data_IF_061058456043
#
_entry.id   IF_061058456043
#
_cell.length_a   1.000
_cell.length_b   1.000
_cell.length_c   1.000
_cell.angle_alpha   90.00
_cell.angle_beta   90.00
_cell.angle_gamma   90.00
#
_symmetry.space_group_name_H-M   'P 1'
#
loop_
_entity.id
_entity.type
_entity.pdbx_description
1 polymer ?
#
# COMPACT_ATOMS: atom_id res chain seq x y z
N UNK A 1 28.11 26.06 22.87
CA UNK A 1 26.47 27.11 22.75
C UNK A 1 26.44 27.01 21.84
N UNK A 2 24.98 26.85 21.36
CA UNK A 2 24.30 26.79 20.05
C UNK A 2 24.23 27.95 19.25
N UNK A 3 25.11 28.26 18.02
CA UNK A 3 25.09 29.29 17.50
C UNK A 3 23.87 29.41 16.71
N UNK A 4 23.54 31.02 16.33
CA UNK A 4 22.50 31.30 15.33
C UNK A 4 23.06 32.21 14.63
N UNK A 5 22.13 32.30 13.32
CA UNK A 5 22.24 33.15 12.29
C UNK A 5 20.70 33.79 12.13
N UNK A 6 20.85 35.00 11.74
CA UNK A 6 19.67 35.72 11.63
C UNK A 6 19.33 35.43 10.12
N UNK A 7 18.05 35.27 9.63
CA UNK A 7 17.70 35.23 8.23
C UNK A 7 16.74 35.88 8.43
N UNK A 8 16.01 36.79 7.17
CA UNK A 8 15.30 37.68 7.75
C UNK A 8 14.18 37.39 5.95
N UNK A 9 12.73 37.71 6.11
CA UNK A 9 11.82 37.50 4.87
C UNK A 9 10.77 38.61 5.14
N UNK A 10 9.87 38.80 4.43
CA UNK A 10 9.41 39.64 4.13
C UNK A 10 8.32 40.34 5.99
N UNK A 11 8.18 39.26 6.65
CA UNK A 11 7.65 39.25 7.85
C UNK A 11 8.87 39.90 8.88
N UNK A 12 10.01 39.89 8.35
CA UNK A 12 11.12 40.55 9.35
C UNK A 12 12.21 39.55 9.62
N UNK A 13 13.23 39.38 10.72
CA UNK A 13 14.04 38.91 11.10
C UNK A 13 13.56 37.24 11.93
N UNK A 14 14.26 36.25 11.68
CA UNK A 14 14.33 35.92 12.73
C UNK A 14 15.31 34.33 13.09
N UNK A 15 15.84 33.89 14.06
CA UNK A 15 17.17 33.11 14.52
C UNK A 15 16.91 31.49 13.92
N UNK A 16 17.70 31.02 12.61
CA UNK A 16 17.95 29.84 12.57
C UNK A 16 19.12 29.38 13.14
N UNK A 17 18.94 27.84 13.71
CA UNK A 17 20.33 27.20 14.36
C UNK A 17 21.71 27.44 12.87
N UNK A 18 22.80 27.68 13.31
CA UNK A 18 23.95 28.00 12.05
C UNK A 18 24.26 26.85 11.59
N UNK A 19 24.11 25.49 12.35
CA UNK A 19 24.18 24.29 11.53
C UNK A 19 23.19 23.95 10.85
N UNK A 20 21.86 24.60 10.03
CA UNK A 20 21.03 24.27 9.59
C UNK A 20 21.11 25.03 7.94
N UNK A 21 20.44 24.11 7.41
CA UNK A 21 20.59 24.87 5.66
C UNK A 21 19.43 25.34 5.59
N UNK A 22 18.41 24.81 6.03
CA UNK A 22 16.75 25.73 5.89
C UNK A 22 16.74 27.63 6.44
N UNK A 23 15.94 28.45 5.72
CA UNK A 23 16.07 29.64 6.44
C UNK A 23 14.62 30.33 7.01
N UNK A 24 14.33 31.57 7.01
CA UNK A 24 13.51 32.05 7.78
C UNK A 24 11.83 31.21 7.59
N UNK A 25 10.97 31.27 6.23
CA UNK A 25 10.13 30.27 6.34
C UNK A 25 9.95 28.60 7.01
N UNK A 26 11.10 27.97 6.65
CA UNK A 26 11.20 26.84 7.55
C UNK A 26 10.89 26.90 8.64
N UNK A 27 11.92 27.94 9.48
CA UNK A 27 12.22 28.33 10.86
C UNK A 27 10.92 28.52 11.41
N UNK A 28 10.02 29.40 10.33
CA UNK A 28 8.62 30.28 11.12
C UNK A 28 7.38 28.74 10.83
N UNK A 29 7.82 27.76 10.32
CA UNK A 29 6.61 26.81 10.21
C UNK A 29 7.17 25.82 11.16
N UNK A 30 8.06 25.57 12.06
CA UNK A 30 8.85 24.82 12.98
C UNK A 30 8.64 25.71 14.63
N UNK A 31 8.36 27.08 14.38
CA UNK A 31 7.74 27.60 15.49
C UNK A 31 6.11 28.14 15.80
N UNK A 32 5.31 27.88 14.51
CA UNK A 32 4.04 27.78 14.90
C UNK A 32 3.49 26.73 14.69
N UNK A 33 3.96 25.61 14.04
CA UNK A 33 3.06 24.30 13.78
C UNK A 33 3.66 23.13 15.08
N UNK A 34 3.65 23.31 16.24
CA UNK A 34 4.05 22.48 16.95
C UNK A 34 3.15 21.12 17.21
N UNK A 35 2.36 20.68 16.27
CA UNK A 35 1.13 19.57 15.94
C UNK A 35 1.57 18.33 15.91
N UNK A 36 1.33 17.49 16.76
CA UNK A 36 1.91 15.98 16.41
C UNK A 36 3.44 15.89 16.27
N UNK A 37 3.82 14.53 15.61
CA UNK A 37 5.25 14.11 15.48
C UNK A 37 5.27 13.85 14.23
N UNK A 38 3.98 13.87 13.38
CA UNK A 38 4.11 12.81 11.98
C UNK A 38 5.04 13.91 11.07
N UNK A 39 6.62 13.67 10.88
CA UNK A 39 6.68 14.80 9.77
C UNK A 39 6.72 14.41 8.46
N UNK A 40 6.79 15.20 7.69
CA UNK A 40 6.34 14.76 6.10
C UNK A 40 7.47 13.79 5.46
N UNK A 41 6.92 12.93 4.79
CA UNK A 41 7.57 11.09 4.27
C UNK A 41 9.34 11.65 3.02
N UNK A 42 10.26 10.69 3.99
CA UNK A 42 10.72 11.08 2.81
C UNK A 42 11.00 10.59 2.16
N UNK A 43 10.31 9.75 1.44
CA UNK A 43 9.51 9.53 0.00
C UNK A 43 8.93 10.51 -0.89
N UNK A 44 8.45 11.28 0.13
CA UNK A 44 8.41 12.79 -0.36
C UNK A 44 9.05 13.97 -1.12
N UNK A 45 10.11 14.18 0.00
CA UNK A 45 11.51 14.61 0.19
C UNK A 45 12.25 14.28 -1.17
N UNK A 46 12.23 12.87 -1.34
CA UNK A 46 12.82 12.59 -2.82
C UNK A 46 11.99 12.85 -3.96
N UNK A 47 10.95 12.93 -3.90
CA UNK A 47 10.15 13.22 -5.49
C UNK A 47 10.49 14.68 -5.07
N UNK A 48 10.18 15.56 -3.93
CA UNK A 48 10.57 17.15 -4.60
C UNK A 48 12.14 17.03 -4.71
N UNK A 49 13.37 16.36 -4.76
CA UNK A 49 14.77 16.26 -5.17
C UNK A 49 14.43 16.18 -6.51
N UNK A 50 13.80 14.97 -7.18
CA UNK A 50 13.21 14.85 -8.60
C UNK A 50 13.15 15.97 -9.54
N UNK A 51 11.79 16.02 -9.07
CA UNK A 51 10.72 17.53 -9.48
C UNK A 51 11.72 18.99 -9.70
N UNK A 52 12.57 19.20 -8.44
CA UNK A 52 13.14 20.31 -8.60
C UNK A 52 14.26 20.06 -9.86
N UNK A 53 15.30 19.01 -9.30
CA UNK A 53 16.28 18.65 -10.45
C UNK A 53 15.45 18.81 -12.26
N UNK A 54 13.97 18.41 -12.15
CA UNK A 54 13.70 18.31 -13.57
C UNK A 54 13.22 19.95 -13.98
N UNK A 55 12.90 20.84 -13.16
CA UNK A 55 12.23 22.04 -13.27
C UNK A 55 13.44 22.98 -12.99
N UNK A 56 14.75 22.52 -12.90
CA UNK A 56 15.73 22.81 -13.38
C UNK A 56 16.44 23.23 -14.79
N UNK A 57 16.60 21.78 -15.08
CA UNK A 57 16.78 21.83 -16.52
C UNK A 57 15.90 22.50 -17.23
N UNK A 58 14.77 22.29 -16.77
CA UNK A 58 13.48 22.98 -17.87
C UNK A 58 13.89 24.71 -17.53
N UNK A 59 13.89 25.34 -16.73
CA UNK A 59 14.56 26.51 -16.38
C UNK A 59 15.58 26.73 -17.36
N UNK A 60 16.89 26.20 -17.71
CA UNK A 60 18.08 26.18 -18.20
C UNK A 60 17.53 25.85 -19.22
N UNK A 61 16.57 25.40 -19.99
CA UNK A 61 16.40 25.35 -21.46
C UNK A 61 15.54 26.52 -21.84
N UNK A 62 14.34 26.77 -20.95
CA UNK A 62 14.16 28.43 -21.18
C UNK A 62 14.76 29.54 -21.06
N UNK A 63 15.96 29.72 -20.40
CA UNK A 63 16.99 30.92 -20.38
C UNK A 63 16.56 31.62 -19.28
N UNK A 64 15.64 30.86 -17.88
CA UNK A 64 15.51 31.47 -16.76
C UNK A 64 16.33 30.85 -15.89
N UNK A 65 17.08 30.21 -15.90
CA UNK A 65 18.43 30.13 -14.84
C UNK A 65 19.36 30.15 -15.81
N UNK A 66 20.57 30.39 -14.93
CA UNK A 66 22.25 30.17 -15.68
C UNK A 66 22.86 28.47 -15.49
N UNK A 67 23.27 28.22 -16.69
CA UNK A 67 24.07 26.88 -16.55
C UNK A 67 24.65 26.71 -15.23
N UNK A 68 25.14 27.60 -14.62
CA UNK A 68 25.53 27.29 -13.20
C UNK A 68 24.67 26.93 -11.95
N UNK A 69 23.98 27.98 -12.28
CA UNK A 69 23.09 27.97 -11.17
C UNK A 69 21.61 26.37 -11.72
N UNK A 70 22.09 25.73 -12.55
CA UNK A 70 21.36 24.82 -12.76
C UNK A 70 22.17 23.46 -12.45
N UNK A 71 23.70 23.34 -12.63
CA UNK A 71 24.62 22.44 -12.33
C UNK A 71 24.42 23.02 -10.45
N UNK A 72 24.45 23.55 -9.45
CA UNK A 72 23.98 23.89 -8.26
C UNK A 72 22.69 22.94 -7.92
N UNK A 73 21.98 23.23 -8.59
CA UNK A 73 20.51 22.61 -7.89
C UNK A 73 20.41 21.09 -8.59
N UNK A 74 20.96 20.68 -9.54
CA UNK A 74 20.93 19.38 -9.76
C UNK A 74 21.85 18.38 -8.96
N UNK A 75 22.94 19.09 -8.29
CA UNK A 75 24.49 18.33 -7.50
C UNK A 75 23.02 18.56 -6.26
N UNK A 76 22.91 19.32 -5.59
CA UNK A 76 22.13 19.35 -4.62
C UNK A 76 20.75 18.61 -4.51
N UNK A 77 20.04 18.28 -5.80
CA UNK A 77 18.70 17.43 -6.21
C UNK A 77 19.50 15.81 -5.44
N UNK A 78 20.49 15.49 -6.47
CA UNK A 78 20.96 14.34 -6.64
C UNK A 78 21.47 13.78 -5.14
N UNK A 79 21.80 14.84 -4.54
CA UNK A 79 23.25 13.95 -2.95
C UNK A 79 21.48 13.98 -2.13
N UNK A 80 20.54 14.73 -1.91
CA UNK A 80 18.86 14.48 -1.16
C UNK A 80 18.27 13.33 -1.82
N UNK A 81 18.13 12.76 -3.31
CA UNK A 81 17.98 11.56 -3.34
C UNK A 81 18.61 10.29 -3.53
N UNK A 82 19.86 10.42 -3.24
CA UNK A 82 21.28 9.61 -2.23
C UNK A 82 21.27 9.64 -0.98
N UNK A 83 19.94 10.18 -0.38
CA UNK A 83 19.58 10.58 1.28
C UNK A 83 20.23 11.03 1.86
N UNK A 84 21.33 11.95 1.49
CA UNK A 84 21.85 12.57 2.36
C UNK A 84 20.72 14.04 2.40
N UNK A 85 21.24 14.67 4.23
CA UNK A 85 20.96 15.85 4.09
C UNK A 85 18.97 15.68 4.67
N UNK A 86 18.71 14.51 4.65
CA UNK A 86 17.61 14.59 5.02
C UNK A 86 16.85 14.76 6.46
N UNK A 87 17.61 15.17 7.18
CA UNK A 87 17.79 15.77 8.44
C UNK A 87 17.85 17.26 8.59
N UNK A 88 17.32 17.86 7.28
CA UNK A 88 17.03 19.24 7.32
C UNK A 88 15.66 19.23 6.42
N UNK A 89 14.89 18.60 6.52
CA UNK A 89 13.09 18.36 6.37
C UNK A 89 12.37 17.92 7.90
N UNK A 90 12.45 19.15 8.42
CA UNK A 90 12.16 18.44 9.82
C UNK A 90 10.92 19.04 10.13
N UNK A 91 9.52 19.42 9.03
CA UNK A 91 8.17 19.95 8.68
C UNK A 91 7.13 18.38 9.32
N UNK A 92 6.42 19.23 9.85
CA UNK A 92 5.34 18.38 10.60
C UNK A 92 4.41 18.52 9.02
N UNK A 93 3.78 17.07 9.08
CA UNK A 93 2.38 17.07 8.51
C UNK A 93 1.39 17.92 8.75
N UNK A 94 1.53 18.38 10.12
CA UNK A 94 0.57 19.56 10.37
C UNK A 94 0.91 20.83 10.51
N UNK A 95 0.68 21.51 8.74
CA UNK A 95 0.80 22.44 8.37
C UNK A 95 0.16 23.10 7.61
N UNK A 96 0.51 24.23 6.64
CA UNK A 96 -0.48 24.65 5.24
C UNK A 96 -0.43 23.81 4.71
N UNK A 97 -2.11 23.81 4.35
CA UNK A 97 -2.53 22.37 3.47
C UNK A 97 -2.40 22.81 2.19
N UNK A 98 -1.69 23.87 1.89
CA UNK A 98 -1.17 23.90 0.23
C UNK A 98 0.42 22.75 0.50
N UNK A 99 0.74 23.05 1.09
CA UNK A 99 2.23 22.55 1.58
C UNK A 99 3.30 23.12 1.13
N UNK A 100 3.10 24.61 1.54
CA UNK A 100 3.93 25.39 0.82
C UNK A 100 5.41 25.70 1.50
N UNK A 101 5.16 25.44 3.17
CA UNK A 101 6.49 25.30 3.76
C UNK A 101 7.33 24.47 3.48
N UNK A 102 6.54 22.99 3.04
CA UNK A 102 7.90 21.36 2.53
C UNK A 102 8.18 22.23 1.26
N UNK A 103 7.55 23.16 0.24
CA UNK A 103 8.00 23.37 -0.70
C UNK A 103 9.29 24.22 -0.75
N UNK A 104 8.78 25.21 0.49
CA UNK A 104 9.77 26.38 0.89
C UNK A 104 11.21 25.79 1.92
N UNK A 105 10.54 25.00 2.38
CA UNK A 105 12.07 23.82 2.49
C UNK A 105 12.91 23.21 1.74
N UNK A 106 12.34 23.01 1.03
CA UNK A 106 13.30 22.12 -0.37
C UNK A 106 14.09 23.47 -1.22
N UNK A 107 13.00 24.06 -1.35
CA UNK A 107 13.68 25.57 -1.90
C UNK A 107 15.08 26.54 -1.12
N UNK A 108 14.70 26.30 0.64
CA UNK A 108 15.68 26.93 1.16
C UNK A 108 17.20 26.18 1.31
N UNK A 109 17.29 24.71 1.28
CA UNK A 109 18.19 23.76 1.48
C UNK A 109 18.65 23.75 0.32
N UNK A 110 17.82 23.36 -0.99
CA UNK A 110 19.05 23.17 -2.12
C UNK A 110 19.72 24.86 -2.19
N UNK A 111 18.99 26.10 -2.13
CA UNK A 111 19.69 27.20 -2.36
C UNK A 111 20.69 27.11 -1.84
N UNK A 112 21.06 26.48 0.10
CA UNK A 112 21.78 27.31 0.78
C UNK A 112 22.69 26.07 0.43
N UNK A 113 22.65 25.29 0.17
CA UNK A 113 23.57 23.74 -0.37
C UNK A 113 24.36 24.26 -1.63
N UNK A 114 23.73 24.69 -2.63
CA UNK A 114 23.85 24.68 -3.93
C UNK A 114 25.21 25.94 -3.75
N UNK A 115 24.77 27.16 -3.17
CA UNK A 115 25.62 28.22 -3.32
C UNK A 115 26.59 28.01 -2.12
N UNK A 116 27.03 26.85 -1.23
CA UNK A 116 27.86 26.67 -0.75
C UNK A 116 28.70 25.45 -1.55
N UNK A 117 28.33 24.51 -2.84
CA UNK A 117 28.76 23.88 -3.72
C UNK A 117 29.22 25.00 -4.80
N UNK A 118 28.86 25.63 -4.97
CA UNK A 118 29.16 27.05 -6.04
C UNK A 118 30.03 27.63 -5.91
N UNK A 119 30.16 27.79 -4.02
CA UNK A 119 31.47 28.87 -3.35
C UNK A 119 30.99 30.51 -3.91
N UNK A 120 29.61 30.59 -3.87
CA UNK A 120 29.05 32.33 -4.56
C UNK A 120 28.08 31.98 -3.93
N UNK A 121 27.20 32.96 -4.17
CA UNK A 121 25.57 33.37 -3.46
C UNK A 121 24.78 33.99 -4.83
N UNK A 122 24.65 32.69 -6.09
CA UNK A 122 23.87 32.70 -7.29
C UNK A 122 22.61 31.86 -7.06
N UNK A 123 22.28 31.25 -5.89
CA UNK A 123 20.89 30.92 -5.69
C UNK A 123 20.36 31.62 -4.48
N UNK A 124 18.78 31.56 -5.06
CA UNK A 124 17.83 32.12 -4.32
C UNK A 124 16.47 31.42 -3.80
N UNK A 125 15.82 31.31 -3.16
CA UNK A 125 14.96 30.14 -2.92
C UNK A 125 13.58 30.22 -3.70
N UNK A 126 13.41 31.50 -4.24
CA UNK A 126 11.90 31.64 -4.89
C UNK A 126 12.76 32.12 -6.27
N UNK A 127 13.71 33.05 -6.48
CA UNK A 127 13.92 33.48 -7.48
C UNK A 127 14.98 32.46 -8.78
N UNK A 128 15.47 31.67 -8.13
CA UNK A 128 15.76 30.91 -9.02
C UNK A 128 15.20 29.14 -8.65
N UNK A 129 15.35 28.50 -7.62
CA UNK A 129 14.80 27.01 -6.90
C UNK A 129 13.98 26.76 -7.10
N UNK A 130 12.73 28.30 -7.48
CA UNK A 130 11.68 27.78 -7.43
C UNK A 130 10.63 28.57 -8.79
N UNK A 131 11.77 29.06 -9.60
CA UNK A 131 11.37 29.60 -10.66
C UNK A 131 10.68 28.71 -11.66
N UNK A 132 9.44 29.56 -12.49
CA UNK A 132 8.54 29.20 -13.28
C UNK A 132 7.78 28.33 -12.51
N UNK A 133 7.52 28.27 -11.10
CA UNK A 133 6.75 27.25 -10.15
C UNK A 133 6.20 28.01 -9.00
N UNK A 134 4.99 27.17 -8.42
CA UNK A 134 4.60 27.65 -7.64
C UNK A 134 4.49 26.14 -6.50
N UNK A 135 4.10 26.88 -5.04
CA UNK A 135 3.55 25.67 -3.81
C UNK A 135 2.48 24.03 -4.30
N UNK A 136 1.97 25.53 -5.06
CA UNK A 136 0.56 25.13 -5.50
C UNK A 136 0.66 23.63 -6.77
N UNK A 137 1.23 23.53 -7.89
CA UNK A 137 1.55 23.20 -8.54
C UNK A 137 3.19 21.94 -8.10
N UNK A 138 3.67 21.69 -7.11
CA UNK A 138 4.42 21.20 -7.31
C UNK A 138 4.38 20.40 -6.06
N UNK A 139 3.64 20.78 -5.09
CA UNK A 139 3.20 19.73 -4.01
C UNK A 139 2.58 18.38 -4.71
N UNK A 140 1.86 19.14 -5.48
CA UNK A 140 0.74 17.66 -5.98
C UNK A 140 1.58 17.11 -7.17
N UNK A 141 2.62 17.71 -7.61
CA UNK A 141 3.12 16.73 -8.89
C UNK A 141 4.68 16.16 -7.53
N UNK A 142 4.83 16.49 -6.72
CA UNK A 142 5.29 15.33 -5.84
C UNK A 142 4.96 14.63 -4.91
N UNK A 143 3.76 14.76 -4.87
CA UNK A 143 2.60 13.34 -4.75
C UNK A 143 2.80 12.49 -5.07
N UNK A 144 2.63 13.31 -6.30
CA UNK A 144 2.20 12.09 -7.60
C UNK A 144 3.52 11.13 -8.02
N UNK A 145 4.91 11.96 -8.17
CA UNK A 145 5.66 11.13 -8.20
C UNK A 145 6.51 10.26 -6.97
N UNK A 146 5.94 10.51 -6.01
CA UNK A 146 6.13 9.55 -4.80
C UNK A 146 4.92 8.50 -5.13
N UNK A 147 3.82 8.37 -5.02
CA UNK A 147 2.85 7.28 -4.97
C UNK A 147 3.18 6.89 -6.25
N UNK A 148 3.54 6.97 -7.42
CA UNK A 148 3.88 6.26 -8.17
C UNK A 148 5.15 5.30 -8.33
N UNK A 149 6.30 6.46 -7.58
CA UNK A 149 7.53 5.07 -7.62
C UNK A 149 7.18 4.22 -6.78
N UNK A 150 7.00 4.16 -5.48
CA UNK A 150 6.50 3.76 -4.45
C UNK A 150 5.69 2.17 -4.63
N UNK A 151 4.73 2.68 -5.05
CA UNK A 151 3.65 1.96 -5.98
C UNK A 151 4.67 0.30 -6.91
N UNK A 152 5.60 1.16 -8.09
CA UNK A 152 5.83 0.28 -8.65
C UNK A 152 7.34 -0.40 -8.36
N UNK A 153 8.07 0.36 -7.66
CA UNK A 153 9.32 0.32 -7.25
C UNK A 153 9.15 -0.80 -5.53
N UNK A 154 8.11 -0.69 -5.06
CA UNK A 154 8.08 -1.56 -3.66
C UNK A 154 6.88 -2.41 -3.71
N UNK A 155 5.12 -1.95 -3.79
CA UNK A 155 4.35 -2.75 -3.64
C UNK A 155 4.33 -3.47 -4.23
N UNK A 156 4.08 -3.35 -5.61
CA UNK A 156 4.69 -4.05 -6.56
C UNK A 156 4.94 -5.80 -6.64
N UNK A 157 6.60 -5.32 -6.44
CA UNK A 157 6.98 -6.53 -6.57
C UNK A 157 6.50 -7.27 -5.74
N UNK A 158 6.74 -6.48 -4.36
CA UNK A 158 5.73 -7.63 -3.47
C UNK A 158 4.73 -7.95 -3.57
N UNK A 159 3.58 -7.76 -4.34
CA UNK A 159 2.38 -8.53 -4.63
C UNK A 159 3.19 -9.75 -5.46
N UNK A 160 3.89 -9.44 -6.71
CA UNK A 160 4.49 -10.43 -7.04
C UNK A 160 4.84 -12.08 -6.42
N UNK A 161 5.75 -11.36 -5.50
CA UNK A 161 6.37 -12.44 -4.67
C UNK A 161 5.41 -13.02 -4.08
N UNK A 162 4.24 -12.41 -3.73
CA UNK A 162 3.15 -13.34 -2.38
C UNK A 162 2.38 -14.20 -3.76
N UNK A 163 2.31 -13.55 -4.98
CA UNK A 163 1.50 -14.39 -6.04
C UNK A 163 2.32 -15.50 -6.04
N UNK A 164 3.36 -15.84 -6.43
CA UNK A 164 4.65 -16.63 -6.88
C UNK A 164 4.32 -17.59 -5.27
N UNK A 165 4.44 -17.04 -4.63
CA UNK A 165 4.62 -17.84 -3.34
C UNK A 165 3.38 -18.82 -2.93
N UNK A 166 2.24 -17.86 -3.61
CA UNK A 166 0.73 -18.79 -2.81
C UNK A 166 0.66 -19.65 -4.35
N UNK A 167 1.05 -19.71 -5.72
CA UNK A 167 1.37 -20.63 -6.62
C UNK A 167 1.96 -21.38 -6.09
N UNK A 168 3.18 -21.55 -5.57
CA UNK A 168 3.81 -22.94 -4.90
C UNK A 168 3.07 -23.52 -4.22
N UNK A 169 2.47 -23.26 -3.08
CA UNK A 169 1.99 -23.77 -2.40
C UNK A 169 0.68 -24.47 -3.36
N UNK A 170 -0.10 -23.90 -4.46
CA UNK A 170 -1.25 -24.36 -4.86
C UNK A 170 -0.52 -26.33 -5.96
N UNK A 171 0.87 -25.87 -6.28
CA UNK A 171 1.43 -26.98 -6.95
C UNK A 171 1.73 -28.06 -5.88
N UNK A 172 1.94 -27.45 -4.27
CA UNK A 172 2.46 -28.55 -3.48
C UNK A 172 1.39 -29.10 -3.11
N UNK A 173 0.27 -28.99 -3.06
CA UNK A 173 -0.75 -29.42 -2.10
C UNK A 173 -2.35 -29.49 -3.76
N UNK A 174 -1.60 -30.20 -4.60
CA UNK A 174 -3.11 -30.29 -5.42
C UNK A 174 -3.85 -31.58 -5.70
N UNK A 175 -2.88 -32.19 -4.88
CA UNK A 175 -4.17 -33.67 -4.90
C UNK A 175 -4.51 -34.32 -3.44
N UNK A 176 -4.30 -32.89 -2.51
CA UNK A 176 -5.09 -32.65 -0.99
C UNK A 176 -6.87 -32.28 -0.92
N UNK A 177 -7.38 -33.14 -0.84
CA UNK A 177 -8.92 -32.77 -0.60
C UNK A 177 -9.20 -32.34 0.91
N UNK A 178 -9.90 -31.87 1.07
CA UNK A 178 -10.55 -30.99 2.34
C UNK A 178 -12.33 -30.60 2.10
N UNK A 179 -12.71 -30.65 4.16
CA UNK A 179 -14.01 -29.96 3.74
C UNK A 179 -13.75 -28.44 3.33
N UNK A 180 -14.86 -28.09 2.43
CA UNK A 180 -14.87 -26.49 2.49
C UNK A 180 -16.00 -25.85 3.55
N UNK A 181 -15.71 -25.07 4.10
CA UNK A 181 -16.81 -24.02 4.93
C UNK A 181 -17.74 -22.90 4.58
N UNK A 182 -18.65 -22.79 4.54
CA UNK A 182 -18.89 -21.85 4.38
C UNK A 182 -20.04 -21.06 5.72
N UNK A 183 -19.91 -19.80 5.80
CA UNK A 183 -20.48 -19.31 7.67
C UNK A 183 -19.52 -20.18 8.65
N UNK A 184 -18.66 -20.91 8.41
CA UNK A 184 -17.66 -21.07 9.14
C UNK A 184 -18.29 -22.81 9.69
N UNK A 185 -19.42 -23.20 9.02
CA UNK A 185 -20.01 -24.18 9.21
C UNK A 185 -19.80 -25.65 8.00
N UNK A 186 -19.52 -27.08 8.39
CA UNK A 186 -19.05 -28.02 6.91
C UNK A 186 -20.05 -27.44 5.66
N UNK A 187 -19.24 -27.44 4.72
CA UNK A 187 -19.93 -27.63 2.85
C UNK A 187 -19.06 -28.93 2.36
N UNK A 188 -19.59 -28.79 0.89
CA UNK A 188 -18.96 -30.13 0.07
C UNK A 188 -17.59 -29.75 -0.17
N UNK A 189 -16.95 -30.83 -0.41
CA UNK A 189 -15.12 -31.11 -0.41
C UNK A 189 -14.87 -30.25 -1.80
N UNK A 190 -13.68 -29.64 -1.34
CA UNK A 190 -12.60 -28.91 -2.30
C UNK A 190 -11.19 -29.19 -2.08
N UNK A 191 -10.51 -29.35 -3.41
CA UNK A 191 -8.87 -29.21 -3.44
C UNK A 191 -8.32 -28.05 -2.60
N UNK A 192 -7.47 -28.45 -1.41
CA UNK A 192 -6.46 -27.09 -0.74
C UNK A 192 -6.39 -26.29 -1.64
N UNK A 193 -5.41 -26.74 -2.97
CA UNK A 193 -5.53 -26.16 -3.90
C UNK A 193 -6.07 -25.32 -4.86
N UNK A 194 -7.40 -25.43 -4.54
CA UNK A 194 -8.41 -24.43 -5.14
C UNK A 194 -8.76 -23.49 -4.34
N UNK A 195 -8.68 -23.78 -2.90
CA UNK A 195 -8.85 -22.81 -1.91
C UNK A 195 -7.81 -21.79 -1.95
N UNK A 196 -6.12 -22.25 -1.90
CA UNK A 196 -5.10 -21.24 -2.11
C UNK A 196 -5.20 -20.71 -3.38
N UNK A 197 -5.94 -21.22 -4.66
CA UNK A 197 -5.96 -20.41 -5.74
C UNK A 197 -6.85 -19.04 -6.20
N UNK A 198 -8.04 -19.73 -4.86
CA UNK A 198 -8.95 -18.07 -4.39
C UNK A 198 -8.28 -17.14 -3.96
N UNK A 199 -7.12 -17.17 -3.43
CA UNK A 199 -6.32 -16.51 -2.53
C UNK A 199 -5.38 -15.61 -3.75
N UNK A 200 -4.86 -16.47 -4.24
CA UNK A 200 -4.12 -15.98 -5.47
C UNK A 200 -4.95 -14.95 -6.59
N UNK A 201 -5.69 -15.33 -6.99
CA UNK A 201 -6.31 -14.41 -7.59
C UNK A 201 -7.27 -13.15 -7.19
N UNK A 202 -7.50 -12.90 -6.15
CA UNK A 202 -7.88 -11.89 -5.10
C UNK A 202 -6.52 -11.30 -4.78
N UNK A 203 -5.72 -11.88 -4.88
CA UNK A 203 -4.14 -10.84 -4.99
C UNK A 203 -3.68 -9.92 -6.54
N UNK A 204 -4.19 -11.21 -7.08
CA UNK A 204 -3.91 -10.70 -8.60
C UNK A 204 -4.66 -9.56 -9.10
N UNK A 205 -6.28 -9.71 -8.81
CA UNK A 205 -7.09 -8.75 -9.43
C UNK A 205 -6.92 -7.13 -8.66
N UNK A 206 -6.25 -7.18 -6.96
CA UNK A 206 -6.00 -5.88 -6.24
C UNK A 206 -4.60 -5.02 -6.71
N UNK A 207 -3.77 -6.19 -7.70
CA UNK A 207 -3.14 -5.86 -8.20
C UNK A 207 -3.37 -5.31 -9.50
N UNK A 208 -4.18 -5.66 -10.43
CA UNK A 208 -4.22 -5.06 -11.71
C UNK A 208 -5.33 -3.62 -11.46
N UNK A 209 -6.09 -3.72 -9.97
CA UNK A 209 -6.83 -2.52 -9.86
C UNK A 209 -5.78 -1.46 -9.45
N UNK A 210 -4.75 -1.63 -8.87
CA UNK A 210 -3.83 -0.37 -8.29
C UNK A 210 -3.34 -0.40 -9.30
N UNK A 211 -2.60 -1.40 -10.52
CA UNK A 211 -1.84 -0.95 -11.80
C UNK A 211 -2.54 0.34 -13.08
N UNK A 212 -4.14 -0.17 -12.79
CA UNK A 212 -5.03 0.68 -13.29
C UNK A 212 -5.61 2.22 -13.13
N UNK A 213 -5.58 2.33 -11.68
CA UNK A 213 -5.07 3.27 -10.89
C UNK A 213 -3.99 4.45 -11.62
N UNK A 214 -3.06 3.60 -11.61
CA UNK A 214 -1.61 4.77 -11.76
C UNK A 214 -2.01 6.09 -13.48
N UNK A 215 -2.98 5.34 -14.42
CA UNK A 215 -2.72 6.03 -15.06
C UNK A 215 -3.26 7.75 -14.91
N UNK A 216 -3.86 7.57 -13.63
CA UNK A 216 -4.29 8.97 -13.61
C UNK A 216 -3.55 9.57 -12.12
N UNK A 217 -2.42 9.12 -11.84
CA UNK A 217 -1.11 9.38 -10.89
C UNK A 217 0.15 9.84 -11.80
N UNK A 218 0.12 9.08 -13.04
CA UNK A 218 1.17 9.68 -13.82
C UNK A 218 1.06 11.10 -14.38
N UNK A 219 -0.02 11.49 -14.50
CA UNK A 219 -0.36 13.40 -14.74
C UNK A 219 -0.15 14.17 -13.87
N UNK A 220 0.48 15.35 -14.18
CA UNK A 220 1.45 16.26 -12.82
C UNK A 220 0.77 17.45 -13.30
N UNK A 221 0.75 18.25 -12.15
CA UNK A 221 -0.01 19.48 -12.22
C UNK A 221 1.38 20.93 -12.53
N UNK A 222 2.58 20.20 -13.24
CA UNK A 222 3.89 21.09 -13.39
C UNK A 222 3.25 22.40 -14.40
N UNK A 223 3.30 23.33 -14.21
CA UNK A 223 3.39 24.72 -15.18
C UNK A 223 2.21 24.75 -14.55
N UNK A 224 1.29 24.39 -13.67
CA UNK A 224 0.06 25.58 -13.26
C UNK A 224 -0.09 26.46 -12.51
N UNK A 225 1.46 26.46 -11.65
CA UNK A 225 1.63 27.76 -10.70
C UNK A 225 0.86 27.72 -9.68
N UNK A 226 0.04 29.32 -9.64
CA UNK A 226 -0.77 29.79 -8.60
C UNK A 226 -2.19 29.37 -8.65
N UNK A 227 -3.09 29.47 -9.76
CA UNK A 227 -4.37 28.67 -9.65
C UNK A 227 -4.51 27.95 -11.11
N UNK A 228 -3.77 27.74 -11.69
CA UNK A 228 -4.06 27.05 -12.72
C UNK A 228 -3.35 27.67 -14.62
N UNK A 229 -3.23 29.01 -13.81
CA UNK A 229 -3.30 29.60 -15.62
C UNK A 229 -1.45 29.96 -15.71
N UNK A 230 -0.67 29.31 -15.17
CA UNK A 230 0.77 29.28 -15.85
C UNK A 230 1.50 30.83 -15.79
N UNK A 231 1.26 31.46 -14.55
CA UNK A 231 1.52 32.77 -14.64
C UNK A 231 3.21 32.79 -14.42
N UNK A 232 4.11 33.29 -15.48
CA UNK A 232 5.18 33.40 -15.21
C UNK A 232 5.76 32.16 -15.40
N UNK A 233 5.39 31.37 -15.98
CA UNK A 233 5.38 30.00 -16.62
C UNK A 233 6.19 29.97 -17.90
N UNK A 234 7.01 29.44 -18.68
CA UNK A 234 7.12 29.48 -20.12
C UNK A 234 6.20 28.57 -20.92
N UNK A 235 5.74 28.74 -22.42
CA UNK A 235 5.25 27.80 -22.45
C UNK A 235 5.56 26.31 -23.26
N UNK A 236 5.10 25.00 -22.92
CA UNK A 236 5.89 23.85 -23.15
C UNK A 236 6.32 23.25 -22.10
N UNK A 237 6.97 24.31 -20.55
CA UNK A 237 7.70 23.81 -19.22
C UNK A 237 7.36 22.22 -18.96
N UNK A 238 5.98 22.58 -18.60
CA UNK A 238 5.08 21.25 -17.78
C UNK A 238 5.63 19.96 -18.69
N UNK A 239 5.81 20.20 -20.06
CA UNK A 239 6.22 19.14 -21.16
C UNK A 239 7.38 18.90 -21.26
N UNK A 240 8.47 19.59 -21.00
CA UNK A 240 10.03 19.41 -20.11
C UNK A 240 10.39 18.77 -19.39
N UNK A 241 9.33 19.49 -18.22
CA UNK A 241 9.35 18.89 -16.66
C UNK A 241 8.84 17.32 -16.95
N UNK A 242 7.87 17.12 -17.19
CA UNK A 242 7.29 15.48 -17.43
C UNK A 242 8.02 14.62 -18.22
N UNK A 243 9.00 15.20 -18.97
CA UNK A 243 9.92 13.72 -20.03
C UNK A 243 11.08 13.86 -18.81
N UNK A 244 11.94 14.82 -18.88
CA UNK A 244 13.05 14.30 -17.46
C UNK A 244 12.55 13.59 -16.42
N UNK A 245 11.12 13.60 -15.81
CA UNK A 245 11.25 12.66 -14.84
C UNK A 245 10.88 11.61 -15.27
N UNK A 246 10.46 11.53 -16.51
CA UNK A 246 9.88 10.11 -16.96
C UNK A 246 11.00 9.60 -17.74
N UNK A 247 12.20 9.95 -17.92
CA UNK A 247 13.30 9.55 -18.56
C UNK A 247 14.01 9.05 -17.14
N UNK A 248 14.18 9.82 -15.90
CA UNK A 248 14.72 9.98 -14.93
C UNK A 248 14.43 8.50 -14.30
N UNK A 249 12.92 8.14 -13.71
CA UNK A 249 12.05 7.50 -13.21
C UNK A 249 11.67 5.94 -14.17
N UNK A 250 11.73 6.06 -15.13
CA UNK A 250 11.40 5.43 -16.32
C UNK A 250 9.55 5.04 -16.08
N UNK A 251 9.06 5.77 -15.79
CA UNK A 251 7.91 6.13 -15.59
C UNK A 251 7.47 6.83 -16.39
N UNK A 252 5.66 6.60 -16.99
CA UNK A 252 5.34 7.63 -18.46
C UNK A 252 4.42 8.61 -17.63
N UNK A 253 5.10 9.67 -17.19
CA UNK A 253 4.76 11.18 -16.32
C UNK A 253 4.32 11.76 -17.82
N UNK A 254 3.48 12.18 -17.72
CA UNK A 254 2.57 13.81 -18.19
C UNK A 254 2.19 14.58 -17.64
N UNK A 255 2.28 15.78 -18.47
CA UNK A 255 1.31 16.85 -18.15
C UNK A 255 -0.21 16.88 -17.96
N UNK A 256 -0.47 17.03 -16.70
CA UNK A 256 -1.86 17.24 -16.90
C UNK A 256 -3.04 17.64 -17.64
N UNK A 257 -3.68 17.51 -18.41
CA UNK A 257 -4.31 18.38 -19.39
C UNK A 257 -5.40 19.60 -19.02
N UNK A 258 -6.02 19.56 -17.68
CA UNK A 258 -6.68 20.27 -16.71
C UNK A 258 -6.20 20.95 -15.86
N UNK A 259 -4.69 22.09 -15.62
CA UNK A 259 -4.21 22.39 -15.15
C UNK A 259 -5.87 22.78 -13.65
N UNK A 260 -6.33 23.56 -13.85
CA UNK A 260 -7.49 23.58 -12.59
C UNK A 260 -7.79 22.60 -11.82
N UNK A 261 -8.20 21.46 -12.59
CA UNK A 261 -8.36 20.13 -12.00
C UNK A 261 -7.47 19.47 -11.14
N UNK A 262 -5.85 19.64 -11.79
CA UNK A 262 -4.70 19.01 -11.39
C UNK A 262 -4.28 19.43 -9.56
N UNK A 263 -5.10 20.98 -9.62
CA UNK A 263 -4.69 21.93 -8.35
C UNK A 263 -5.55 21.52 -7.33
N UNK A 264 -6.63 21.71 -7.82
CA UNK A 264 -8.05 21.44 -6.75
C UNK A 264 -8.50 19.67 -6.82
N UNK A 265 -8.69 19.22 -7.51
CA UNK A 265 -9.11 17.32 -7.21
C UNK A 265 -7.69 16.87 -7.05
N UNK A 266 -8.12 15.46 -5.82
CA UNK A 266 -7.38 14.93 -5.65
C UNK A 266 -7.96 13.37 -6.04
N UNK A 267 -8.71 13.00 -6.49
CA UNK A 267 -9.18 12.26 -7.06
C UNK A 267 -8.77 11.17 -7.69
N UNK A 268 -7.32 11.40 -8.25
CA UNK A 268 -6.53 10.29 -8.50
C UNK A 268 -5.50 9.14 -7.23
N UNK A 269 -5.33 10.57 -6.15
CA UNK A 269 -4.71 9.74 -5.13
C UNK A 269 -6.04 9.13 -4.21
N UNK A 270 -8.09 9.83 -4.28
CA UNK A 270 -8.67 8.85 -3.70
C UNK A 270 -9.36 7.71 -4.88
N UNK A 271 -9.03 7.41 -5.96
CA UNK A 271 -9.10 6.07 -6.64
C UNK A 271 -7.82 5.11 -6.61
N UNK A 272 -6.52 5.26 -6.11
CA UNK A 272 -5.29 4.50 -5.85
C UNK A 272 -5.52 4.41 -4.41
N UNK A 273 -6.08 5.13 -3.54
CA UNK A 273 -6.52 4.60 -2.14
C UNK A 273 -7.48 3.45 -2.12
N UNK A 274 -8.50 3.74 -3.15
CA UNK A 274 -9.55 2.91 -3.19
C UNK A 274 -9.21 1.23 -3.22
N UNK A 275 -8.31 1.30 -4.39
CA UNK A 275 -7.58 0.47 -5.04
C UNK A 275 -6.91 -0.33 -3.90
N UNK A 276 -5.68 0.34 -3.31
CA UNK A 276 -5.38 -0.12 -2.00
C UNK A 276 -5.90 -0.43 -0.94
N UNK A 277 -7.43 0.51 -0.15
CA UNK A 277 -8.27 -0.25 0.64
C UNK A 277 -8.71 -1.77 -0.26
N UNK A 278 -9.09 -1.77 -1.55
CA UNK A 278 -9.76 -3.44 -1.59
C UNK A 278 -8.38 -4.33 -1.46
N UNK A 279 -7.09 -4.10 -1.66
CA UNK A 279 -6.10 -5.34 -1.12
C UNK A 279 -5.96 -5.09 -0.27
N UNK A 280 -5.82 -4.59 0.94
CA UNK A 280 -5.86 -4.29 2.37
C UNK A 280 -7.60 -5.64 3.01
N UNK A 281 -8.46 -5.34 2.13
CA UNK A 281 -9.68 -6.39 2.31
C UNK A 281 -9.25 -7.52 2.25
N UNK A 282 -8.87 -7.86 0.94
CA UNK A 282 -8.37 -9.13 0.92
C UNK A 282 -7.09 -9.86 1.46
N UNK A 283 -6.55 -8.87 2.06
CA UNK A 283 -5.26 -9.60 3.14
C UNK A 283 -5.67 -9.92 4.16
N UNK A 284 -6.98 -8.98 4.33
CA UNK A 284 -7.30 -9.33 5.91
C UNK A 284 -8.33 -10.43 5.72
N UNK A 285 -8.97 -10.49 4.63
CA UNK A 285 -9.85 -12.03 4.69
C UNK A 285 -8.28 -13.34 4.65
N UNK A 286 -7.89 -13.19 3.51
CA UNK A 286 -6.68 -14.19 3.89
C UNK A 286 -6.00 -14.48 5.11
N UNK A 287 -5.31 -13.65 5.86
CA UNK A 287 -4.94 -13.45 6.97
C UNK A 287 -5.98 -14.12 8.13
N UNK A 288 -7.27 -13.78 8.46
CA UNK A 288 -8.18 -14.96 8.80
C UNK A 288 -8.13 -16.01 8.94
N UNK A 289 -8.34 -16.13 7.38
CA UNK A 289 -8.57 -17.48 6.70
C UNK A 289 -7.48 -18.12 7.40
N UNK A 290 -5.94 -18.03 6.79
CA UNK A 290 -4.81 -18.78 7.20
C UNK A 290 -4.77 -19.14 9.13
N UNK A 291 -5.18 -17.61 9.84
CA UNK A 291 -5.07 -18.02 11.43
C UNK A 291 -6.38 -19.33 11.84
N UNK A 292 -6.94 -19.08 11.17
CA UNK A 292 -8.59 -20.21 11.54
C UNK A 292 -7.98 -21.51 11.24
N UNK A 293 -7.62 -22.04 9.97
CA UNK A 293 -6.76 -23.11 9.74
C UNK A 293 -5.55 -23.48 10.37
N UNK A 294 -4.72 -22.75 10.80
CA UNK A 294 -3.81 -22.63 11.88
C UNK A 294 -4.11 -23.39 13.28
N UNK A 295 -5.34 -22.86 13.58
CA UNK A 295 -5.97 -22.78 14.99
C UNK A 295 -5.68 -23.97 15.45
N UNK A 296 -5.42 -24.12 16.75
CA UNK A 296 -5.12 -25.27 17.96
C UNK A 296 -4.00 -24.84 18.66
N UNK A 297 -3.31 -26.28 18.33
CA UNK A 297 -2.97 -27.09 18.01
C UNK A 297 -4.39 -28.47 18.23
N UNK A 298 -4.58 -28.15 19.36
CA UNK A 298 -5.60 -29.58 19.81
C UNK A 298 -7.33 -29.04 19.96
N UNK A 299 -7.30 -27.66 20.25
CA UNK A 299 -8.78 -27.23 20.31
C UNK A 299 -9.15 -26.14 19.75
N UNK A 300 -8.73 -26.71 18.20
CA UNK A 300 -8.86 -25.63 16.92
C UNK A 300 -9.03 -26.35 16.11
N UNK A 301 -8.92 -25.88 14.71
CA UNK A 301 -9.20 -26.51 13.26
C UNK A 301 -7.87 -27.32 12.81
N UNK A 302 -6.87 -26.88 13.61
CA UNK A 302 -5.33 -27.24 12.98
C UNK A 302 -5.53 -27.91 11.36
N UNK A 303 -6.08 -27.71 10.21
CA UNK A 303 -5.74 -28.00 8.76
C UNK A 303 -4.66 -27.69 8.36
N UNK A 304 -3.61 -26.65 8.59
CA UNK A 304 -2.51 -25.98 8.44
C UNK A 304 -1.35 -25.93 9.58
N UNK A 305 -0.06 -26.15 9.01
CA UNK A 305 0.84 -25.77 10.30
C UNK A 305 1.40 -24.34 9.86
N UNK A 306 1.89 -23.30 10.41
CA UNK A 306 2.36 -22.25 10.10
C UNK A 306 3.61 -21.94 10.43
N UNK A 307 4.50 -20.92 10.33
CA UNK A 307 5.76 -21.22 11.12
C UNK A 307 5.93 -20.85 12.50
N UNK A 308 6.81 -21.30 13.25
CA UNK A 308 6.56 -20.41 14.51
C UNK A 308 7.84 -19.57 14.49
N UNK A 309 7.90 -18.07 14.30
CA UNK A 309 8.30 -17.15 14.34
C UNK A 309 8.95 -16.79 15.95
N UNK A 310 8.31 -16.55 17.08
CA UNK A 310 8.93 -16.46 18.35
C UNK A 310 7.84 -16.86 19.45
N UNK A 311 8.36 -16.83 20.32
CA UNK A 311 7.39 -17.30 22.00
C UNK A 311 6.11 -16.55 22.05
N UNK A 312 4.86 -17.32 21.81
CA UNK A 312 3.98 -16.46 22.08
C UNK A 312 3.05 -16.13 22.84
N UNK A 313 3.55 -16.60 24.34
CA UNK A 313 2.92 -16.32 25.47
C UNK A 313 4.02 -15.96 26.70
N UNK A 314 3.78 -15.53 27.63
CA UNK A 314 5.06 -14.67 28.51
C UNK A 314 4.56 -16.12 29.86
N UNK A 315 3.54 -16.31 30.01
CA UNK A 315 3.62 -17.08 30.86
C UNK A 315 2.73 -19.01 30.23
N UNK A 316 2.44 -18.86 29.02
CA UNK A 316 2.28 -20.28 28.77
C UNK A 316 3.38 -21.10 28.07
N UNK A 317 4.25 -21.68 28.23
CA UNK A 317 5.12 -22.53 27.52
C UNK A 317 5.08 -23.01 26.08
N UNK A 318 5.95 -22.63 25.66
CA UNK A 318 5.15 -23.76 24.18
C UNK A 318 4.19 -23.32 22.99
N UNK A 319 3.55 -21.93 23.46
CA UNK A 319 2.45 -21.70 22.55
C UNK A 319 3.20 -20.34 21.65
N UNK A 320 2.51 -20.78 20.43
CA UNK A 320 2.71 -20.20 19.40
C UNK A 320 1.40 -19.40 18.69
N UNK A 321 1.62 -18.42 18.25
CA UNK A 321 0.18 -17.58 17.91
C UNK A 321 0.63 -17.22 16.27
N UNK A 322 -0.24 -16.71 15.50
CA UNK A 322 -0.22 -16.18 14.21
C UNK A 322 -0.08 -15.15 14.30
N UNK A 323 1.01 -14.67 14.76
CA UNK A 323 1.73 -13.23 14.46
C UNK A 323 1.34 -12.52 13.47
N UNK A 324 2.26 -13.20 12.33
CA UNK A 324 2.29 -12.59 10.88
C UNK A 324 0.50 -12.52 10.53
N UNK A 325 -0.16 -12.98 10.38
CA UNK A 325 -1.61 -12.86 10.45
C UNK A 325 -2.50 -11.73 11.02
N UNK A 326 -1.78 -11.64 12.65
CA UNK A 326 -1.81 -10.41 13.41
C UNK A 326 -1.76 -9.00 12.92
N UNK A 327 -0.69 -8.96 12.67
CA UNK A 327 0.33 -7.93 11.89
C UNK A 327 -0.31 -7.55 11.01
N UNK A 328 -0.77 -8.31 9.72
CA UNK A 328 -1.43 -8.00 7.89
C UNK A 328 -2.55 -7.86 8.68
N UNK A 329 -3.65 -7.67 9.84
CA UNK A 329 -4.94 -7.43 9.72
C UNK A 329 -5.02 -6.16 10.38
N UNK A 330 -3.70 -5.66 11.67
CA UNK A 330 -4.15 -4.67 12.06
C UNK A 330 -3.60 -3.62 10.96
N UNK A 331 -2.44 -3.86 10.07
CA UNK A 331 -2.01 -3.05 8.71
C UNK A 331 -3.16 -2.69 7.78
N UNK A 332 -4.29 -3.97 7.55
CA UNK A 332 -5.16 -3.62 6.81
C UNK A 332 -6.35 -2.82 7.25
N UNK A 333 -6.21 -2.71 8.77
CA UNK A 333 -7.47 -1.59 9.79
C UNK A 333 -7.04 -0.67 9.56
N UNK A 334 -5.81 -0.09 9.28
CA UNK A 334 -4.73 0.87 9.63
C UNK A 334 -5.41 1.57 7.71
N UNK A 335 -4.73 0.79 6.70
CA UNK A 335 -5.38 1.44 5.78
C UNK A 335 -6.36 2.14 5.68
N UNK A 336 -7.24 1.30 5.79
CA UNK A 336 -9.12 1.34 5.39
C UNK A 336 -9.42 2.65 6.23
N UNK A 337 -9.00 3.40 7.23
CA UNK A 337 -8.36 4.44 8.00
C UNK A 337 -8.18 5.83 7.29
N UNK A 338 -6.89 5.03 6.80
CA UNK A 338 -6.20 6.10 5.90
C UNK A 338 -6.74 6.81 4.43
N UNK A 339 -7.60 5.98 3.66
CA UNK A 339 -8.14 5.95 2.68
C UNK A 339 -10.09 6.66 2.88
N UNK A 340 -10.51 6.46 4.60
CA UNK A 340 -11.12 7.38 4.56
C UNK A 340 -10.86 9.20 5.14
N UNK A 341 -9.53 8.95 5.74
CA UNK A 341 -8.93 10.42 5.48
C UNK A 341 -8.75 11.10 4.46
N UNK A 342 -8.15 10.32 3.60
CA UNK A 342 -7.43 10.77 2.03
C UNK A 342 -9.01 11.17 1.33
N UNK A 343 -10.56 10.26 1.18
CA UNK A 343 -11.21 10.94 0.63
C UNK A 343 -12.06 12.00 1.59
N UNK A 344 -12.13 12.16 2.60
CA UNK A 344 -12.63 13.60 3.07
C UNK A 344 -12.15 14.66 3.04
N UNK A 345 -10.24 14.32 2.65
CA UNK A 345 -9.32 15.67 2.60
C UNK A 345 -9.40 15.97 0.76
N UNK A 346 -9.82 14.43 0.32
CA UNK A 346 -10.04 14.94 -1.14
C UNK A 346 -11.48 15.72 -1.19
N UNK A 347 -12.45 15.64 -0.87
CA UNK A 347 -13.50 16.45 -0.77
C UNK A 347 -13.52 17.52 -0.35
N UNK A 348 -12.34 18.07 0.06
CA UNK A 348 -12.40 19.52 0.93
C UNK A 348 -11.28 20.31 -0.77
N UNK A 349 -11.52 21.45 -0.38
CA UNK A 349 -10.86 22.36 -1.39
C UNK A 349 -12.01 23.97 -2.05
N UNK A 350 -11.11 24.65 -2.07
CA UNK A 350 -12.66 25.70 -2.48
C UNK A 350 -11.88 26.41 -3.69
N UNK A 351 -12.28 26.90 -4.66
CA UNK A 351 -12.49 27.77 -5.85
C UNK A 351 -10.93 26.42 -6.49
N UNK A 352 -9.64 27.47 -6.68
CA UNK A 352 -8.50 26.45 -7.29
C UNK A 352 -7.69 25.89 -6.73
N UNK A 353 -7.72 25.73 -5.45
CA UNK A 353 -6.94 24.69 -4.32
C UNK A 353 -7.40 23.99 -3.32
N UNK A 354 -6.64 22.54 -3.25
CA UNK A 354 -6.90 21.57 -2.42
C UNK A 354 -6.17 22.12 -1.10
N UNK A 355 -6.57 22.48 0.27
CA UNK A 355 -5.71 22.51 0.99
C UNK A 355 -5.49 21.84 1.81
N UNK A 356 -5.47 20.14 1.24
CA UNK A 356 -5.57 18.94 2.43
C UNK A 356 -4.04 18.03 1.89
N UNK A 357 -3.13 18.67 1.26
CA UNK A 357 -1.99 18.09 0.48
C UNK A 357 -1.40 16.91 1.02
N UNK A 358 -0.45 17.81 2.50
CA UNK A 358 0.06 17.19 3.44
C UNK A 358 -0.44 16.05 4.14
N UNK A 359 -1.56 16.09 4.85
CA UNK A 359 -2.56 15.12 5.40
C UNK A 359 -2.55 13.96 4.07
N UNK A 360 -2.69 14.09 2.56
CA UNK A 360 -3.28 12.92 1.53
C UNK A 360 -1.57 12.53 1.42
N UNK A 361 -0.72 13.36 1.40
CA UNK A 361 0.67 12.60 0.47
C UNK A 361 1.07 11.66 2.01
N UNK A 362 1.04 12.28 3.48
CA UNK A 362 1.31 11.01 4.51
C UNK A 362 0.39 9.75 4.71
N UNK A 363 -0.75 9.94 4.17
CA UNK A 363 -1.71 8.63 4.03
C UNK A 363 -1.62 7.99 3.35
N UNK A 364 -1.06 8.12 2.25
CA UNK A 364 -0.88 7.67 0.58
C UNK A 364 0.27 7.13 1.04
N UNK A 365 1.70 7.37 1.26
CA UNK A 365 3.07 7.14 1.61
C UNK A 365 2.95 5.83 3.13
N UNK A 366 2.12 6.09 3.68
CA UNK A 366 2.00 5.23 5.00
C UNK A 366 1.36 3.91 4.73
N UNK A 367 -0.11 4.05 3.73
CA UNK A 367 -0.56 3.19 3.64
C UNK A 367 -0.19 2.30 2.10
N UNK A 368 0.98 2.73 1.60
CA UNK A 368 1.69 1.78 0.57
C UNK A 368 2.95 1.56 1.56
N UNK A 369 3.48 1.75 1.83
CA UNK A 369 4.65 1.47 2.96
C UNK A 369 3.92 0.24 3.94
N UNK A 370 3.19 0.17 4.80
CA UNK A 370 2.83 -0.82 5.58
C UNK A 370 2.02 -2.12 4.66
N UNK A 371 1.20 -1.61 3.60
CA UNK A 371 1.10 -2.73 2.49
C UNK A 371 2.20 -3.30 2.15
N UNK A 372 3.14 -2.98 1.87
CA UNK A 372 4.29 -3.61 1.17
C UNK A 372 4.94 -4.44 2.10
N UNK A 373 5.44 -4.04 3.10
CA UNK A 373 6.25 -4.29 4.62
C UNK A 373 5.47 -5.36 4.98
N UNK A 374 4.40 -5.22 5.47
CA UNK A 374 3.35 -6.45 5.83
C UNK A 374 3.10 -7.64 4.70
N UNK A 375 3.31 -7.48 3.28
CA UNK A 375 2.62 -8.36 2.42
C UNK A 375 4.19 -9.21 2.40
N UNK A 376 5.35 -8.37 2.59
CA UNK A 376 6.82 -9.35 2.40
C UNK A 376 7.08 -9.64 3.40
N UNK A 377 6.19 -9.46 4.57
CA UNK A 377 6.76 -10.45 6.16
C UNK A 377 5.31 -11.40 6.14
N UNK A 378 4.63 -11.37 5.87
CA UNK A 378 3.16 -12.43 5.53
C UNK A 378 4.04 -13.56 5.17
N UNK A 379 4.26 -13.31 3.29
CA UNK A 379 5.15 -14.18 2.56
C UNK A 379 6.28 -14.83 3.26
N UNK A 380 7.41 -14.18 3.48
CA UNK A 380 8.24 -15.06 3.47
C UNK A 380 8.35 -15.59 5.14
N UNK A 381 7.42 -15.65 6.24
CA UNK A 381 7.21 -15.48 7.81
C UNK A 381 6.19 -16.10 8.08
N UNK A 382 5.05 -16.70 7.22
CA UNK A 382 3.86 -17.12 7.07
C UNK A 382 3.25 -18.77 6.06
N UNK A 383 3.76 -17.20 5.13
CA UNK A 383 3.32 -18.36 3.46
C UNK A 383 4.33 -19.02 3.10
N UNK A 384 6.14 -18.55 3.23
CA UNK A 384 6.91 -19.60 2.70
C UNK A 384 7.07 -20.41 4.38
N UNK A 385 6.74 -21.97 4.22
CA UNK A 385 6.53 -22.94 5.23
C UNK A 385 5.35 -23.37 5.72
N UNK A 386 4.22 -22.52 5.13
CA UNK A 386 2.63 -23.22 5.20
C UNK A 386 2.82 -24.76 4.68
N UNK A 387 2.05 -25.24 5.76
CA UNK A 387 2.16 -26.91 5.89
C UNK A 387 0.80 -27.64 5.60
N UNK A 388 0.41 -28.56 4.83
CA UNK A 388 -1.44 -28.57 4.81
C UNK A 388 -0.66 -29.85 6.03
N UNK A 389 -1.92 -30.54 7.08
CA UNK A 389 -1.61 -31.44 7.89
C UNK A 389 -3.20 -32.14 7.35
N UNK A 390 -2.35 -33.06 6.56
CA UNK A 390 -3.06 -34.38 6.30
C UNK A 390 -3.78 -34.90 6.27
N UNK A 391 -3.59 -35.27 7.94
CA UNK A 391 -4.00 -36.44 8.40
C UNK A 391 -5.79 -35.41 8.86
N UNK A 392 -5.61 -34.27 9.67
CA UNK A 392 -6.38 -33.46 10.12
C UNK A 392 -7.42 -33.37 9.24
N UNK A 393 -6.93 -32.69 7.95
CA UNK A 393 -8.06 -32.58 6.61
C UNK A 393 -8.78 -34.07 6.43
N UNK A 394 -8.17 -34.47 5.85
CA UNK A 394 -8.61 -36.04 5.57
C UNK A 394 -9.83 -36.61 7.02
N UNK A 395 -9.34 -36.33 8.02
CA UNK A 395 -10.23 -36.68 9.41
C UNK A 395 -11.63 -35.79 9.37
N UNK A 396 -11.71 -34.45 9.06
CA UNK A 396 -12.13 -33.77 8.98
C UNK A 396 -13.82 -34.00 7.64
N UNK A 397 -12.77 -34.34 6.23
CA UNK A 397 -13.53 -34.73 5.79
C UNK A 397 -14.64 -36.08 5.55
N UNK A 398 -13.82 -36.63 5.90
CA UNK A 398 -14.39 -38.22 6.39
C UNK A 398 -15.58 -38.33 7.58
N UNK A 399 -15.40 -37.54 8.26
CA UNK A 399 -16.30 -36.89 9.57
C UNK A 399 -17.81 -36.12 9.07
N UNK A 400 -17.17 -35.32 7.88
CA UNK A 400 -18.23 -34.61 7.20
C UNK A 400 -19.66 -35.27 6.86
N UNK A 401 -20.61 -34.77 7.65
CA UNK A 401 -22.31 -34.92 7.61
C UNK A 401 -22.47 -34.43 5.77
N UNK A 402 -21.84 -33.75 5.26
CA UNK A 402 -21.97 -32.85 4.04
C UNK A 402 -21.72 -33.35 2.82
N UNK A 403 -21.18 -34.58 2.67
CA UNK A 403 -20.96 -35.58 2.34
C UNK A 403 -21.85 -36.34 1.68
N UNK A 404 -23.41 -36.48 2.14
CA UNK A 404 -24.97 -36.65 2.38
C UNK A 404 -25.44 -36.27 0.65
N UNK A 405 -24.61 -34.87 0.58
CA UNK A 405 -24.90 -34.24 -0.95
C UNK A 405 -25.13 -34.95 -2.28
N UNK A 406 -23.93 -35.60 -2.07
CA UNK A 406 -23.32 -36.73 -3.12
C UNK A 406 -24.75 -37.39 -3.66
N UNK A 407 -25.24 -38.19 -2.77
CA UNK A 407 -26.67 -38.85 -2.60
C UNK A 407 -28.11 -38.40 -2.61
N UNK A 408 -27.86 -36.84 -2.85
CA UNK A 408 -29.22 -36.25 -3.28
C UNK A 408 -29.82 -36.91 -4.59
N UNK A 409 -29.15 -37.09 -5.81
CA UNK A 409 -29.75 -38.09 -6.59
C UNK A 409 -29.56 -39.73 -6.40
N UNK A 410 -29.38 -40.54 -5.86
CA UNK A 410 -29.58 -41.39 -5.79
C UNK A 410 -31.30 -42.10 -4.60
N UNK A 411 -31.15 -41.30 -3.11
CA UNK A 411 -32.16 -41.72 -2.43
C UNK A 411 -32.71 -40.34 -2.56
N UNK A 412 -32.99 -39.09 -2.68
CA UNK A 412 -33.83 -37.99 -2.92
C UNK A 412 -33.15 -36.81 -1.86
N UNK A 413 -33.25 -35.35 -1.79
CA UNK A 413 -32.67 -34.61 -0.91
C UNK A 413 -33.57 -34.93 0.31
N UNK A 414 -34.93 -34.95 0.53
CA UNK A 414 -35.61 -35.71 1.86
C UNK A 414 -35.14 -36.45 2.45
N UNK A 415 -34.30 -37.76 1.70
CA UNK A 415 -34.00 -38.80 2.61
C UNK A 415 -32.63 -38.71 2.97
N UNK A 416 -31.64 -38.01 2.16
CA UNK A 416 -30.54 -37.77 2.40
C UNK A 416 -30.23 -36.16 3.82
N UNK A 417 -31.19 -35.16 3.70
CA UNK A 417 -31.40 -34.64 4.54
C UNK A 417 -31.46 -35.36 6.15
N UNK A 418 -32.95 -36.32 6.52
CA UNK A 418 -33.38 -37.26 7.42
C UNK A 418 -32.10 -37.99 7.51
N UNK A 419 -30.92 -38.56 7.03
CA UNK A 419 -30.12 -39.32 7.23
C UNK A 419 -29.12 -38.20 7.75
N UNK A 420 -28.63 -37.30 7.20
CA UNK A 420 -27.26 -36.49 7.76
C UNK A 420 -28.07 -36.01 9.56
N UNK A 421 -29.32 -35.38 9.48
CA UNK A 421 -30.05 -35.40 11.04
C UNK A 421 -29.62 -36.87 11.79
N UNK A 422 -29.80 -37.87 11.59
CA UNK A 422 -30.40 -38.77 12.04
C UNK A 422 -28.77 -39.17 12.61
N UNK A 423 -27.91 -38.93 12.08
CA UNK A 423 -26.57 -39.17 12.25
C UNK A 423 -25.75 -38.14 13.08
N UNK A 424 -26.47 -36.98 13.49
CA UNK A 424 -25.66 -36.14 13.92
C UNK A 424 -26.61 -36.05 15.54
N UNK A 425 -27.32 -36.48 15.57
CA UNK A 425 -28.72 -36.51 16.47
C UNK A 425 -28.17 -38.08 17.28
N UNK A 426 -27.68 -39.30 16.55
CA UNK A 426 -26.98 -40.25 17.31
C UNK A 426 -25.66 -40.45 17.22
N UNK A 427 -24.82 -39.18 17.05
CA UNK A 427 -23.76 -39.41 17.31
C UNK A 427 -22.81 -40.81 16.52
N UNK A 428 -23.44 -40.94 14.83
CA UNK A 428 -23.27 -41.60 14.02
C UNK A 428 -22.11 -41.04 12.79
N UNK A 429 -21.37 -41.85 12.33
CA UNK A 429 -21.02 -41.66 10.90
C UNK A 429 -22.00 -41.57 9.64
N UNK A 430 -21.73 -40.53 8.32
CA UNK A 430 -22.79 -40.78 7.59
C UNK A 430 -22.88 -42.29 7.28
N UNK A 431 -22.08 -42.87 7.11
CA UNK A 431 -22.05 -44.30 6.24
C UNK A 431 -22.92 -45.36 7.40
N UNK A 432 -22.74 -45.25 8.54
CA UNK A 432 -23.53 -45.79 9.98
C UNK A 432 -25.02 -45.55 9.87
N UNK A 433 -25.29 -44.63 9.68
CA UNK A 433 -26.68 -43.45 9.59
C UNK A 433 -27.40 -43.93 8.32
N UNK A 434 -26.81 -44.39 7.56
CA UNK A 434 -27.34 -44.73 5.93
C UNK A 434 -27.79 -46.24 5.55
N UNK A 435 -26.52 -47.29 6.55
CA UNK A 435 -27.00 -48.67 6.53
C UNK A 435 -27.94 -48.49 7.43
N UNK A 436 -28.60 -47.92 9.06
CA UNK A 436 -29.08 -48.27 10.03
C UNK A 436 -30.37 -47.58 9.06
N UNK A 437 -30.75 -47.32 8.85
CA UNK A 437 -31.74 -46.19 8.08
C UNK A 437 -32.25 -47.21 6.68
N UNK A 438 -31.69 -48.44 6.28
CA UNK A 438 -31.85 -49.25 5.39
C UNK A 438 -31.65 -48.60 3.88
N UNK A 439 -31.46 -47.32 3.89
CA UNK A 439 -30.96 -46.32 2.53
C UNK A 439 -30.56 -47.19 1.46
N UNK A 440 -29.44 -47.45 1.80
CA UNK A 440 -28.36 -48.21 1.06
C UNK A 440 -27.25 -49.16 1.32
N UNK A 441 -26.84 -50.78 0.56
CA UNK A 441 -25.95 -51.32 1.19
C UNK A 441 -24.56 -50.50 1.80
N UNK A 442 -23.84 -51.34 2.20
CA UNK A 442 -22.28 -50.70 2.42
C UNK A 442 -21.56 -49.99 0.86
N UNK A 443 -21.75 -51.67 -0.22
CA UNK A 443 -21.09 -51.44 -1.19
C UNK A 443 -21.29 -49.81 -1.82
N UNK A 444 -22.83 -49.71 -1.91
CA UNK A 444 -23.26 -48.67 -2.89
C UNK A 444 -23.06 -47.50 -1.98
N UNK A 445 -23.02 -47.29 -0.29
CA UNK A 445 -22.20 -46.35 0.09
C UNK A 445 -21.64 -45.62 -0.50
N UNK A 446 -20.16 -46.76 0.07
CA UNK A 446 -18.85 -46.60 -0.89
C UNK A 446 -18.56 -46.19 -2.17
N UNK A 447 -19.41 -46.68 -3.14
CA UNK A 447 -19.77 -46.59 -4.76
C UNK A 447 -20.00 -44.94 -5.15
N UNK A 448 -20.83 -44.60 -3.94
CA UNK A 448 -21.35 -43.50 -4.50
C UNK A 448 -21.10 -42.18 -3.88
N UNK A 449 -20.45 -42.12 -2.71
CA UNK A 449 -19.67 -41.40 -1.79
C UNK A 449 -18.26 -41.05 -1.76
N UNK A 450 -18.14 -40.73 -2.80
CA UNK A 450 -16.86 -40.56 -3.13
C UNK A 450 -16.40 -39.01 -3.62
N UNK A 451 -15.11 -38.26 -2.38
CA UNK A 451 -14.77 -36.92 -2.26
C UNK A 451 -15.17 -36.24 -2.95
N UNK A 452 -13.54 -36.88 -4.39
CA UNK A 452 -12.94 -36.91 -5.42
C UNK A 452 -14.00 -36.26 -6.52
N UNK A 453 -14.83 -37.27 -6.76
CA UNK A 453 -16.36 -37.00 -7.64
C UNK A 453 -16.65 -35.58 -7.31
N UNK A 454 -17.12 -35.07 -6.26
CA UNK A 454 -18.24 -34.00 -5.78
C UNK A 454 -17.38 -32.45 -6.35
N UNK A 455 -16.35 -33.20 -6.56
CA UNK A 455 -15.42 -31.74 -7.34
C UNK A 455 -15.01 -31.52 -8.79
N UNK A 456 -14.95 -30.41 -9.15
CA UNK A 456 -14.77 -29.83 -10.95
C UNK A 456 -13.50 -29.37 -10.59
N UNK A 457 -12.68 -30.02 -11.70
CA UNK A 457 -11.10 -29.30 -11.71
C UNK A 457 -11.10 -28.16 -12.43
#
# INVERSE_FOLDING_TARGET
MTTYRIEEDCLGQIKVKADKYWKSQTQRSLENFKIGQELMPKSLIHSFAILKEACAKANLHFHKISEKQCEAIVKICQNIEDGQYLDQFPLHVWQTGSGTQTNMNANEVISMLGNEYAKENILHPNDTVNASQSSNDTFPAALHIMVAQKINEELLPRLNQMIAQIKKLEEENEDIIKIGRTHLQDATPLYFSQELSGYRSMIEHSKDQIVDSLKYVYELACGATAVGTGINCPEGFDEIVTKIISEKTNLPFIPDSNKFHALTSKDAMVYTSGALKGLAANCMKIANDVRWLASGPRSGIHEIDIPSNEPGSSIMPGKVNPTQCEALTMVAVQVMGNDAAIGIGASQGNFELNVFMPLIAYNMDQSIQLLSDAIYSFTIHCLDGLKANKETMDKNLHNSLMLVTCLNPVIGYEKAGHASQYAFKNNLTLKEAILELGYLTSEKFDLYVQPEKMIHK
#
